data_IF_387291916045
#
_entry.id   IF_387291916045
#
_cell.length_a   1.000
_cell.length_b   1.000
_cell.length_c   1.000
_cell.angle_alpha   90.00
_cell.angle_beta   90.00
_cell.angle_gamma   90.00
#
_symmetry.space_group_name_H-M   'P 1'
#
loop_
_entity.id
_entity.type
_entity.pdbx_description
1 polymer ?
#
# COMPACT_ATOMS: atom_id res chain seq x y z
N UNK A 1 -17.66 9.01 7.71
CA UNK A 1 -16.97 10.34 6.53
C UNK A 1 -15.64 9.23 6.27
N UNK A 2 -16.10 8.82 5.33
CA UNK A 2 -14.28 8.41 5.12
C UNK A 2 -13.44 9.33 4.39
N UNK A 3 -13.85 9.54 3.31
CA UNK A 3 -13.35 10.69 2.24
C UNK A 3 -12.14 11.77 2.98
N UNK A 4 -12.77 11.91 4.34
CA UNK A 4 -11.78 13.11 5.18
C UNK A 4 -10.73 11.95 5.79
N UNK A 5 -10.60 10.60 6.25
CA UNK A 5 -9.45 10.46 6.56
C UNK A 5 -8.58 9.71 5.52
N UNK A 6 -9.02 9.64 4.21
CA UNK A 6 -8.14 9.33 2.91
C UNK A 6 -7.74 10.33 2.96
N UNK A 7 -8.05 12.19 2.52
CA UNK A 7 -7.74 13.35 2.62
C UNK A 7 -6.50 13.58 3.65
N UNK A 8 -6.27 13.24 4.59
CA UNK A 8 -5.92 13.54 5.45
C UNK A 8 -4.40 12.72 5.40
N UNK A 9 -4.74 11.62 4.61
CA UNK A 9 -3.28 10.65 4.78
C UNK A 9 -2.59 10.68 3.40
N UNK A 10 -3.59 11.61 1.94
CA UNK A 10 -2.78 11.64 1.09
C UNK A 10 -2.20 13.08 1.25
N UNK A 11 -2.46 14.00 2.26
CA UNK A 11 -1.62 14.62 2.75
C UNK A 11 -0.19 14.16 3.37
N UNK A 12 -0.35 13.45 4.24
CA UNK A 12 0.15 13.16 4.92
C UNK A 12 1.91 12.51 3.97
N UNK A 13 1.26 11.43 3.30
CA UNK A 13 2.30 11.02 1.83
C UNK A 13 2.76 11.81 1.01
N UNK A 14 2.09 13.09 0.62
CA UNK A 14 2.56 14.53 -0.24
C UNK A 14 3.79 15.22 0.77
N UNK A 15 4.33 14.85 2.04
CA UNK A 15 4.69 15.69 2.98
C UNK A 15 5.69 14.68 2.99
N UNK A 16 5.78 13.51 3.29
CA UNK A 16 6.95 12.79 3.62
C UNK A 16 8.02 11.99 2.72
N UNK A 17 7.59 12.33 1.00
CA UNK A 17 8.00 11.57 0.47
C UNK A 17 8.58 13.05 -1.10
N UNK A 18 9.48 13.63 -1.18
CA UNK A 18 9.71 14.10 -2.89
C UNK A 18 9.64 13.41 -4.14
N UNK A 19 9.56 12.31 -4.00
CA UNK A 19 9.50 11.91 -5.04
C UNK A 19 8.04 10.98 -5.86
N UNK A 20 7.35 12.13 -5.37
CA UNK A 20 5.78 11.45 -5.49
C UNK A 20 4.55 10.77 -6.61
N UNK A 21 5.77 10.23 -7.08
CA UNK A 21 4.54 9.53 -8.89
C UNK A 21 4.13 7.98 -7.82
N UNK A 22 5.08 7.07 -7.47
CA UNK A 22 4.42 5.75 -6.64
C UNK A 22 3.37 6.00 -5.61
N UNK A 23 3.60 6.77 -4.27
CA UNK A 23 2.87 7.07 -3.55
C UNK A 23 1.36 7.52 -4.18
N UNK A 24 1.01 8.78 -5.02
CA UNK A 24 0.19 8.85 -5.71
C UNK A 24 -0.58 7.91 -6.28
N UNK A 25 -0.11 6.93 -6.65
CA UNK A 25 -0.68 5.62 -7.61
C UNK A 25 -1.59 4.92 -6.55
N UNK A 26 -0.51 4.63 -5.17
CA UNK A 26 -1.33 3.67 -4.63
C UNK A 26 -2.55 4.44 -3.90
N UNK A 27 -2.44 5.62 -3.50
CA UNK A 27 -3.45 6.44 -3.09
C UNK A 27 -4.91 6.22 -3.75
N UNK A 28 -4.46 6.65 -5.45
CA UNK A 28 -5.53 6.65 -6.22
C UNK A 28 -6.23 4.84 -6.30
N UNK A 29 -5.79 4.05 -6.01
CA UNK A 29 -5.74 2.82 -6.14
C UNK A 29 -6.44 2.27 -5.11
N UNK A 30 -6.72 2.92 -3.59
CA UNK A 30 -7.45 3.07 -2.38
C UNK A 30 -8.08 3.62 -2.54
N UNK A 31 -8.73 4.54 -3.03
CA UNK A 31 -9.41 5.67 -3.12
C UNK A 31 -10.78 4.84 -4.45
N UNK A 32 -10.39 4.16 -5.45
CA UNK A 32 -11.13 3.18 -6.73
C UNK A 32 -11.38 2.35 -6.12
N UNK A 33 -10.55 1.69 -5.42
CA UNK A 33 -11.46 0.29 -4.76
C UNK A 33 -12.59 0.59 -3.66
N UNK A 34 -12.25 1.32 -2.82
CA UNK A 34 -13.52 1.81 -2.34
C UNK A 34 -14.52 2.62 -2.70
N UNK A 35 -14.92 3.29 -3.56
CA UNK A 35 -15.37 3.41 -4.53
C UNK A 35 -16.41 2.06 -5.66
N UNK A 36 -15.80 0.91 -5.43
CA UNK A 36 -15.78 0.16 -6.09
C UNK A 36 -15.33 -0.16 -7.76
N UNK A 37 -14.81 0.81 -7.83
CA UNK A 37 -14.44 1.03 -9.51
C UNK A 37 -12.79 0.31 -9.73
N UNK A 38 -13.44 -1.27 -9.76
CA UNK A 38 -11.97 -1.82 -9.73
C UNK A 38 -11.19 -2.22 -10.40
N UNK A 39 -11.44 -1.62 -12.00
CA UNK A 39 -10.82 -1.60 -13.02
C UNK A 39 -9.87 -0.87 -13.18
N UNK A 40 -9.95 0.80 -12.50
CA UNK A 40 -9.52 1.50 -12.31
C UNK A 40 -8.34 1.67 -11.13
N UNK A 41 -8.93 0.94 -9.79
CA UNK A 41 -7.95 0.67 -8.94
C UNK A 41 -6.74 -0.18 -9.21
N UNK A 42 -7.40 -1.69 -9.82
CA UNK A 42 -6.05 -2.49 -10.34
C UNK A 42 -5.44 -1.44 -11.48
N UNK A 43 -5.69 -1.06 -12.21
CA UNK A 43 -4.57 -0.33 -13.04
C UNK A 43 -3.60 0.71 -12.16
N UNK A 44 -4.60 1.46 -11.25
CA UNK A 44 -4.10 2.42 -10.45
C UNK A 44 -2.25 1.64 -9.60
N UNK A 45 -3.04 0.45 -9.28
CA UNK A 45 -2.06 -0.49 -8.11
C UNK A 45 -1.37 -0.77 -9.02
N UNK A 46 -0.92 -1.39 -10.31
CA UNK A 46 -0.53 -2.25 -11.08
C UNK A 46 0.84 -0.97 -11.36
N UNK A 47 0.45 0.34 -11.40
CA UNK A 47 1.06 1.47 -11.64
C UNK A 47 2.06 1.92 -10.47
N UNK A 48 1.67 1.48 -9.17
CA UNK A 48 2.24 1.96 -7.60
C UNK A 48 3.07 0.92 -8.10
N UNK A 49 2.65 -0.17 -8.15
CA UNK A 49 3.94 -1.77 -8.08
C UNK A 49 5.13 -1.26 -9.66
N UNK A 50 4.93 -1.31 -10.54
CA UNK A 50 5.87 -0.56 -11.40
C UNK A 50 6.82 0.41 -10.92
N UNK A 51 6.40 1.50 -10.54
CA UNK A 51 6.96 2.57 -10.29
C UNK A 51 7.63 2.42 -8.83
N UNK A 52 7.34 1.70 -7.73
CA UNK A 52 7.52 0.85 -6.80
C UNK A 52 9.09 -0.06 -7.02
N UNK A 53 8.76 -0.82 -7.87
CA UNK A 53 9.83 -1.54 -8.75
C UNK A 53 11.09 -0.88 -9.12
N UNK A 54 10.67 0.74 -10.19
CA UNK A 54 11.54 0.97 -10.69
C UNK A 54 12.82 2.25 -9.92
N UNK A 55 11.73 2.06 -8.84
CA UNK A 55 12.55 2.92 -7.44
C UNK A 55 13.97 1.52 -6.38
N UNK A 56 13.11 0.41 -6.44
CA UNK A 56 13.78 -0.07 -5.83
C UNK A 56 14.97 -0.77 -6.36
N UNK A 57 15.08 -0.83 -8.02
CA UNK A 57 16.09 -1.27 -9.25
C UNK A 57 17.34 -0.39 -9.03
N UNK A 58 16.75 0.70 -8.47
CA UNK A 58 17.60 1.60 -7.87
C UNK A 58 18.48 1.74 -6.75
N UNK A 59 17.78 1.78 -5.94
CA UNK A 59 17.75 1.45 -4.40
C UNK A 59 17.11 0.77 -3.34
N UNK A 60 17.99 -0.38 -3.51
CA UNK A 60 16.94 -1.79 -3.13
C UNK A 60 16.69 -1.55 -1.69
N UNK A 61 17.44 -0.86 -0.75
CA UNK A 61 16.80 -0.50 0.38
C UNK A 61 15.91 0.41 0.93
N UNK A 62 15.31 0.95 -0.37
CA UNK A 62 14.68 2.25 0.38
C UNK A 62 12.96 2.19 0.82
N UNK A 63 12.65 1.29 1.74
CA UNK A 63 11.87 0.67 2.60
C UNK A 63 10.24 1.56 2.25
N UNK A 64 10.28 2.88 2.35
CA UNK A 64 9.07 3.71 1.54
C UNK A 64 8.81 3.24 0.29
N UNK A 65 9.33 2.87 -0.59
CA UNK A 65 9.08 1.86 -1.75
C UNK A 65 8.66 0.82 -1.64
N UNK A 66 9.47 0.16 -0.70
CA UNK A 66 8.69 -1.66 0.00
C UNK A 66 7.20 -1.26 0.29
N UNK A 67 7.09 -0.27 1.40
CA UNK A 67 6.00 -0.40 2.28
C UNK A 67 4.93 -0.01 0.74
N UNK A 68 4.94 0.75 0.02
CA UNK A 68 4.12 1.44 -1.41
C UNK A 68 3.57 0.06 -2.23
N UNK A 69 5.05 -0.64 -2.50
CA UNK A 69 4.53 -1.83 -3.32
C UNK A 69 3.68 -3.00 -2.34
N UNK A 70 4.12 -3.22 -1.39
CA UNK A 70 3.54 -4.28 -0.45
C UNK A 70 1.79 -3.66 -0.27
N UNK A 71 1.30 -2.50 -0.45
CA UNK A 71 0.29 -2.01 -0.39
C UNK A 71 -0.30 -2.08 -1.13
N UNK A 72 0.31 -1.80 -2.48
CA UNK A 72 -0.62 -1.99 -3.64
C UNK A 72 -0.82 -3.48 -4.36
N UNK A 73 0.49 -4.49 -3.83
CA UNK A 73 0.48 -5.81 -3.87
C UNK A 73 -1.37 -6.26 -3.37
N UNK A 74 -1.16 -6.14 -1.98
CA UNK A 74 -2.19 -6.06 -0.59
C UNK A 74 -3.72 -5.79 -1.66
N UNK A 75 -3.92 -4.54 -2.17
CA UNK A 75 -4.89 -4.33 -2.92
C UNK A 75 -5.26 -4.95 -4.24
N UNK A 76 -4.35 -5.32 -5.11
CA UNK A 76 -4.09 -6.38 -5.94
C UNK A 76 -4.68 -7.54 -5.80
N UNK A 77 -4.69 -8.41 -4.67
CA UNK A 77 -5.04 -9.44 -4.20
C UNK A 77 -6.72 -9.82 -3.52
N UNK A 78 -6.51 -8.10 -3.21
CA UNK A 78 -8.69 -8.29 -2.80
C UNK A 78 -9.01 -8.52 -4.37
N UNK A 79 -8.44 -7.60 -5.45
CA UNK A 79 -9.53 -7.52 -6.87
C UNK A 79 -9.33 -8.78 -7.28
N UNK A 80 -7.94 -9.49 -7.76
CA UNK A 80 -7.38 -10.92 -8.79
C UNK A 80 -7.14 -11.78 -7.70
N UNK A 81 -7.10 -11.65 -6.38
CA UNK A 81 -6.31 -12.85 -6.08
C UNK A 81 -4.87 -12.65 -6.14
N UNK A 82 -4.25 -13.79 -5.35
CA UNK A 82 -2.64 -14.30 -5.41
C UNK A 82 -1.80 -13.20 -5.14
N UNK A 83 -1.63 -12.24 -4.86
CA UNK A 83 -0.82 -11.12 -4.85
C UNK A 83 -0.55 -10.91 -3.29
N UNK A 84 -0.80 -11.72 -2.14
CA UNK A 84 -0.86 -11.53 -0.77
C UNK A 84 0.90 -12.17 0.22
N UNK A 85 1.15 -12.93 -0.50
CA UNK A 85 2.67 -13.51 -0.41
C UNK A 85 3.71 -12.42 -0.88
N UNK A 86 3.82 -11.83 -1.63
CA UNK A 86 4.18 -10.91 -2.13
C UNK A 86 4.52 -10.14 -1.58
N UNK A 87 2.91 -9.36 -1.00
CA UNK A 87 2.95 -8.05 0.00
C UNK A 87 3.82 -8.27 1.16
N UNK A 88 3.37 -9.74 1.45
CA UNK A 88 3.83 -10.24 3.02
C UNK A 88 5.25 -9.83 2.96
N UNK A 89 6.15 -10.66 1.43
CA UNK A 89 7.41 -10.34 1.78
C UNK A 89 7.85 -8.96 1.42
N UNK A 90 7.22 -8.15 0.87
CA UNK A 90 7.73 -6.70 0.50
C UNK A 90 7.60 -6.29 2.24
N UNK A 91 6.30 -5.72 2.72
CA UNK A 91 6.48 -5.73 4.19
C UNK A 91 7.45 -6.12 5.26
N UNK A 92 7.67 -7.70 5.35
CA UNK A 92 8.92 -8.07 6.08
C UNK A 92 10.50 -7.25 5.42
N UNK A 93 10.32 -7.09 4.32
CA UNK A 93 11.99 -6.85 3.72
C UNK A 93 11.97 -5.07 4.06
N UNK A 94 10.67 -4.82 4.15
CA UNK A 94 10.86 -2.80 5.01
C UNK A 94 11.40 -3.27 6.10
N UNK A 95 10.40 -4.04 7.19
CA UNK A 95 10.41 -3.89 8.46
C UNK A 95 11.72 -4.32 8.81
N UNK A 96 12.63 -4.86 8.18
CA UNK A 96 13.88 -5.71 8.12
C UNK A 96 15.13 -4.06 8.47
N UNK A 97 14.68 -3.31 7.26
CA UNK A 97 14.72 -2.17 7.34
C UNK A 97 14.80 -0.91 8.25
N UNK A 98 13.89 -1.00 7.92
CA UNK A 98 12.59 0.04 9.28
C UNK A 98 11.78 -0.61 9.83
N UNK A 99 11.82 -1.05 11.46
CA UNK A 99 10.96 -1.27 12.29
C UNK A 99 10.56 -0.26 13.00
N UNK A 100 10.44 1.05 12.95
CA UNK A 100 9.65 2.39 13.28
C UNK A 100 8.38 2.00 13.68
N UNK A 101 7.57 2.32 15.14
CA UNK A 101 6.33 2.34 15.38
C UNK A 101 5.63 2.97 14.35
N UNK A 102 6.00 4.37 14.27
CA UNK A 102 5.34 5.23 13.16
C UNK A 102 5.35 5.06 11.87
N UNK A 103 6.03 4.33 11.35
CA UNK A 103 6.13 3.57 9.96
C UNK A 103 5.10 2.41 9.72
N UNK A 104 4.97 1.47 11.17
CA UNK A 104 4.34 0.51 10.99
C UNK A 104 2.70 0.76 11.28
N UNK A 105 2.79 2.01 11.76
CA UNK A 105 1.14 2.45 12.11
C UNK A 105 0.39 3.02 10.90
N UNK A 106 1.45 3.37 10.14
CA UNK A 106 1.07 4.20 8.64
C UNK A 106 0.45 2.78 8.07
N UNK A 107 1.53 1.82 7.82
CA UNK A 107 1.11 0.38 6.95
C UNK A 107 0.11 0.40 7.46
N UNK A 108 -0.35 0.02 8.78
CA UNK A 108 -1.40 -0.57 8.97
C UNK A 108 -2.56 0.06 8.87
N UNK A 109 -2.92 1.91 8.83
CA UNK A 109 -3.81 2.59 8.69
C UNK A 109 -4.51 2.16 7.27
N UNK A 110 -3.29 2.00 6.54
CA UNK A 110 -3.06 1.82 5.12
C UNK A 110 -4.12 1.12 5.21
N UNK A 111 -4.08 -0.18 5.82
CA UNK A 111 -4.65 -1.58 5.40
C UNK A 111 -5.87 -1.48 5.88
N UNK A 112 -6.39 -0.76 6.98
CA UNK A 112 -7.47 -0.92 7.30
C UNK A 112 -8.63 0.11 6.54
N UNK A 113 -7.82 1.36 5.60
CA UNK A 113 -8.83 1.62 4.62
C UNK A 113 -9.12 0.38 3.16
N UNK A 114 -8.61 -0.45 3.32
CA UNK A 114 -9.03 -1.56 2.67
C UNK A 114 -9.63 -2.38 3.03
N UNK A 115 -9.82 -2.51 4.31
CA UNK A 115 -11.10 -3.67 4.85
C UNK A 115 -12.27 -3.50 4.56
N UNK A 116 -12.67 -2.09 4.11
CA UNK A 116 -14.16 -1.81 3.49
C UNK A 116 -13.91 -2.47 2.08
N UNK A 117 -13.16 -3.62 1.53
CA UNK A 117 -13.12 -3.92 0.43
C UNK A 117 -13.15 -5.34 0.71
N UNK A 118 -12.23 -6.08 1.74
CA UNK A 118 -12.01 -7.29 2.36
C UNK A 118 -12.94 -7.84 3.01
N UNK A 119 -13.87 -8.23 2.24
CA UNK A 119 -15.10 -8.87 3.13
C UNK A 119 -14.69 -10.47 3.59
N UNK A 120 -13.02 -11.02 3.07
CA UNK A 120 -12.24 -12.42 3.48
C UNK A 120 -11.45 -12.04 4.26
N UNK A 121 -10.99 -11.08 5.02
CA UNK A 121 -10.17 -11.27 6.28
C UNK A 121 -8.64 -11.47 5.74
N UNK A 122 -8.94 -11.11 3.98
CA UNK A 122 -7.36 -11.51 3.49
C UNK A 122 -6.06 -10.72 4.07
N UNK A 123 -6.33 -9.78 4.76
CA UNK A 123 -5.79 -8.57 4.96
C UNK A 123 -4.74 -9.30 6.28
N UNK A 124 -5.82 -9.97 7.41
CA UNK A 124 -5.47 -9.92 8.32
C UNK A 124 -3.95 -10.90 8.58
N UNK A 125 -3.08 -11.46 7.84
CA UNK A 125 -1.95 -12.12 8.19
C UNK A 125 -0.99 -10.56 7.99
N UNK A 126 -1.04 -9.64 7.13
CA UNK A 126 -0.45 -8.65 6.84
C UNK A 126 -0.52 -7.66 8.21
N UNK A 127 -1.86 -7.67 8.58
CA UNK A 127 -1.62 -7.08 10.07
C UNK A 127 -0.95 -7.35 11.28
N UNK A 128 -1.22 -8.55 11.04
CA UNK A 128 -0.69 -9.33 12.45
C UNK A 128 1.39 -9.65 11.93
N UNK A 129 1.56 -9.16 11.10
CA UNK A 129 2.59 -8.64 10.98
C UNK A 129 3.38 -7.35 11.41
N UNK A 130 2.26 -6.84 10.83
CA UNK A 130 2.48 -5.07 11.39
C UNK A 130 2.21 -4.62 12.44
N UNK A 131 1.86 -5.80 13.19
CA UNK A 131 1.21 -5.14 14.77
C UNK A 131 2.36 -5.55 16.15
#
# INVERSE_FOLDING_TARGET
>A
DDDSALATITKALAHDVPDNNHAAAVVAGVVHLRRGSTDEARAAFESAVVAADDLLAKTPGLYGALYVRGLARAGLALISGGALDEAMGDYRSALAICDAAGVKRDALRWLDYLRGADAGGRLDALRALLG
#
